data_IF_361192845961
#
_entry.id   IF_361192845961
#
_cell.length_a   1.000
_cell.length_b   1.000
_cell.length_c   1.000
_cell.angle_alpha   90.00
_cell.angle_beta   90.00
_cell.angle_gamma   90.00
#
_symmetry.space_group_name_H-M   'P 1'
#
loop_
_entity.id
_entity.type
_entity.pdbx_description
1 polymer ?
#
# COMPACT_ATOMS: atom_id res chain seq x y z
N UNK A 1 17.26 -46.05 -36.31
CA UNK A 1 16.16 -46.53 -35.96
C UNK A 1 15.17 -45.93 -35.41
N UNK A 2 14.45 -45.68 -35.77
CA UNK A 2 12.98 -45.07 -35.69
C UNK A 2 11.42 -45.70 -35.64
N UNK A 3 11.77 -46.25 -34.51
CA UNK A 3 10.28 -46.59 -34.39
C UNK A 3 9.16 -46.14 -34.30
N UNK A 4 7.94 -46.56 -35.27
CA UNK A 4 6.68 -46.22 -35.66
C UNK A 4 5.99 -47.11 -34.39
N UNK A 5 5.69 -47.04 -33.64
CA UNK A 5 4.58 -47.44 -32.58
C UNK A 5 3.23 -47.31 -33.87
N UNK A 6 2.93 -47.84 -34.38
CA UNK A 6 1.47 -47.69 -34.86
C UNK A 6 0.37 -48.51 -33.70
N UNK A 7 0.12 -47.72 -32.75
CA UNK A 7 -1.34 -47.87 -31.98
C UNK A 7 -2.33 -47.92 -33.18
N UNK A 8 -2.84 -49.67 -33.09
CA UNK A 8 -4.04 -49.70 -33.78
C UNK A 8 -4.85 -49.66 -33.35
N UNK A 9 -5.97 -48.61 -33.99
CA UNK A 9 -7.60 -48.66 -32.89
C UNK A 9 -8.24 -49.87 -32.39
N UNK A 10 -7.61 -50.78 -32.64
CA UNK A 10 -7.97 -51.92 -32.42
C UNK A 10 -7.47 -52.35 -31.20
N UNK A 11 -6.61 -52.16 -30.90
CA UNK A 11 -5.58 -52.85 -30.09
C UNK A 11 -5.94 -51.59 -28.75
N UNK A 12 -6.55 -50.57 -28.80
CA UNK A 12 -7.06 -49.51 -28.05
C UNK A 12 -8.40 -49.96 -27.42
N UNK A 13 -9.08 -50.34 -28.19
CA UNK A 13 -10.22 -50.87 -27.98
C UNK A 13 -10.47 -51.87 -26.92
N UNK A 14 -9.63 -52.86 -27.67
CA UNK A 14 -9.17 -54.25 -26.91
C UNK A 14 -8.69 -54.00 -25.33
N UNK A 15 -7.92 -53.12 -25.77
CA UNK A 15 -7.35 -52.52 -23.51
C UNK A 15 -8.52 -51.69 -22.95
N UNK A 16 -9.22 -51.15 -23.47
CA UNK A 16 -10.23 -50.24 -22.85
C UNK A 16 -11.72 -51.46 -22.23
N UNK A 17 -11.54 -52.49 -23.21
CA UNK A 17 -12.36 -53.52 -22.49
C UNK A 17 -11.98 -54.66 -21.65
N UNK A 18 -10.67 -54.55 -21.30
CA UNK A 18 -9.84 -55.42 -20.33
C UNK A 18 -10.20 -55.08 -18.79
N UNK A 19 -10.66 -56.06 -17.70
CA UNK A 19 -10.80 -55.82 -16.75
C UNK A 19 -10.04 -55.04 -15.99
N UNK A 20 -8.61 -55.01 -16.37
CA UNK A 20 -7.41 -54.28 -15.60
C UNK A 20 -7.72 -53.16 -15.78
N UNK A 21 -8.11 -52.55 -17.13
CA UNK A 21 -8.19 -50.93 -17.38
C UNK A 21 -9.65 -50.73 -16.54
N UNK A 22 -11.02 -51.25 -16.08
CA UNK A 22 -11.71 -50.53 -15.55
C UNK A 22 -11.53 -50.84 -14.25
N UNK A 23 -11.11 -51.58 -13.57
CA UNK A 23 -10.14 -51.33 -12.16
C UNK A 23 -9.24 -50.24 -11.97
N UNK A 24 -8.58 -50.09 -12.92
CA UNK A 24 -7.92 -49.01 -13.23
C UNK A 24 -8.32 -47.49 -13.45
N UNK A 25 -9.39 -47.17 -13.76
CA UNK A 25 -10.69 -45.83 -14.36
C UNK A 25 -11.47 -45.95 -12.65
N UNK A 26 -11.99 -47.18 -11.74
CA UNK A 26 -12.52 -47.03 -10.80
C UNK A 26 -11.64 -46.57 -9.83
N UNK A 27 -10.33 -46.78 -9.69
CA UNK A 27 -9.50 -46.80 -8.50
C UNK A 27 -9.22 -45.34 -8.53
N UNK A 28 -8.78 -44.59 -9.58
CA UNK A 28 -8.50 -43.29 -10.19
C UNK A 28 -9.32 -42.53 -9.80
N UNK A 29 -10.92 -43.22 -10.11
CA UNK A 29 -11.98 -42.01 -9.54
C UNK A 29 -12.09 -42.26 -8.52
N UNK A 30 -12.01 -42.83 -7.39
CA UNK A 30 -12.00 -43.38 -5.52
C UNK A 30 -11.10 -42.64 -5.25
N UNK A 31 -9.45 -42.53 -6.11
CA UNK A 31 -8.67 -41.23 -5.29
C UNK A 31 -8.99 -40.15 -5.90
N UNK A 32 -9.45 -39.75 -7.14
CA UNK A 32 -9.57 -38.34 -7.18
C UNK A 32 -11.30 -37.91 -6.36
N UNK A 33 -11.80 -38.33 -5.78
CA UNK A 33 -13.23 -38.25 -4.80
C UNK A 33 -12.99 -38.39 -3.80
N UNK A 34 -11.64 -39.11 -3.30
CA UNK A 34 -11.09 -38.71 -1.77
C UNK A 34 -10.47 -37.58 -1.65
N UNK A 35 -9.55 -37.18 -2.72
CA UNK A 35 -8.81 -36.02 -2.92
C UNK A 35 -9.79 -34.91 -2.49
N UNK A 36 -10.91 -34.91 -3.29
CA UNK A 36 -11.67 -33.73 -3.47
C UNK A 36 -12.85 -33.84 -1.77
N UNK A 37 -12.66 -34.66 -1.45
CA UNK A 37 -13.38 -34.69 -0.08
C UNK A 37 -12.21 -34.55 1.17
N UNK A 38 -11.14 -34.47 0.76
CA UNK A 38 -10.34 -34.10 1.72
C UNK A 38 -9.86 -32.69 1.64
N UNK A 39 -9.94 -32.06 0.68
CA UNK A 39 -9.41 -30.24 0.20
C UNK A 39 -9.95 -29.80 1.10
N UNK A 40 -9.53 -29.36 2.46
CA UNK A 40 -9.98 -28.03 3.13
C UNK A 40 -10.85 -26.69 2.51
N UNK A 41 -11.64 -26.61 2.82
CA UNK A 41 -12.71 -25.45 2.34
C UNK A 41 -11.81 -23.86 2.61
N UNK A 42 -11.52 -23.47 1.94
CA UNK A 42 -11.19 -21.92 1.56
C UNK A 42 -12.61 -20.69 1.63
N UNK A 43 -12.06 -19.67 2.56
CA UNK A 43 -13.01 -19.03 1.74
C UNK A 43 -11.83 -17.35 1.53
N UNK A 44 -12.50 -16.60 0.41
CA UNK A 44 -11.34 -15.50 0.17
C UNK A 44 -12.65 -14.35 0.42
N UNK A 45 -12.19 -13.22 1.11
CA UNK A 45 -12.91 -11.78 1.49
C UNK A 45 -11.37 -10.80 0.65
N UNK A 46 -11.89 -10.55 -0.44
CA UNK A 46 -11.38 -8.88 -0.99
C UNK A 46 -11.67 -7.80 -0.49
N UNK A 47 -11.36 -6.99 -0.67
CA UNK A 47 -11.13 -5.41 -0.61
C UNK A 47 -10.27 -4.80 -1.89
N UNK A 48 -10.80 -3.74 -2.42
CA UNK A 48 -9.69 -2.80 -3.18
C UNK A 48 -10.08 -1.35 -2.57
N UNK A 49 -8.25 -0.64 -2.35
CA UNK A 49 -8.33 0.65 -2.41
C UNK A 49 -8.09 1.41 -3.40
N UNK A 50 -8.44 1.96 -3.84
CA UNK A 50 -8.19 3.17 -5.29
C UNK A 50 -7.18 4.38 -4.71
N UNK A 51 -6.45 4.58 -5.11
CA UNK A 51 -5.18 5.21 -4.77
C UNK A 51 -4.90 6.68 -5.76
N UNK A 52 -5.96 8.21 -5.28
CA UNK A 52 -5.97 8.57 -6.24
C UNK A 52 -4.49 9.04 -6.85
N UNK A 53 -4.89 9.04 -7.89
CA UNK A 53 -3.42 9.62 -8.66
C UNK A 53 -3.84 11.01 -8.26
N UNK A 54 -2.90 11.59 -7.35
CA UNK A 54 -2.90 13.53 -6.84
C UNK A 54 -1.83 13.86 -8.30
N UNK A 55 -2.28 13.51 -9.51
CA UNK A 55 -1.73 14.42 -10.24
C UNK A 55 -2.40 15.97 -10.21
N UNK A 56 -1.35 16.68 -9.34
CA UNK A 56 -1.30 17.86 -9.70
C UNK A 56 -1.19 18.36 -11.01
N UNK A 57 -2.18 18.60 -11.69
CA UNK A 57 -2.02 18.82 -13.45
C UNK A 57 -1.03 19.83 -13.38
N UNK A 58 -0.36 19.63 -14.36
CA UNK A 58 1.22 20.62 -14.65
C UNK A 58 0.72 22.11 -15.42
N UNK A 59 -0.59 22.49 -15.07
CA UNK A 59 -1.63 23.30 -16.20
C UNK A 59 -1.49 24.81 -14.49
N UNK A 60 -0.77 24.42 -13.64
CA UNK A 60 -1.11 25.28 -12.20
C UNK A 60 -0.29 26.56 -12.22
N UNK A 61 -0.25 27.87 -12.58
CA UNK A 61 0.60 28.71 -12.39
C UNK A 61 1.05 29.02 -10.90
N UNK A 62 0.28 28.19 -9.50
CA UNK A 62 0.82 27.35 -8.17
C UNK A 62 1.77 27.39 -8.39
N UNK A 63 1.79 25.87 -8.84
CA UNK A 63 3.56 25.31 -9.03
C UNK A 63 4.82 25.93 -9.89
N UNK A 64 4.15 26.84 -10.43
CA UNK A 64 5.82 27.70 -11.10
C UNK A 64 5.84 28.44 -9.90
N UNK A 65 5.07 29.29 -9.27
CA UNK A 65 5.22 30.59 -8.19
C UNK A 65 5.77 29.47 -6.91
N UNK A 66 5.48 28.31 -6.89
CA UNK A 66 5.79 27.71 -5.44
C UNK A 66 7.54 27.10 -6.29
N UNK A 67 7.94 26.92 -7.26
CA UNK A 67 9.10 26.64 -8.04
C UNK A 67 10.08 27.79 -7.81
N UNK A 68 9.61 29.24 -8.16
CA UNK A 68 10.07 30.59 -8.18
C UNK A 68 10.40 30.75 -6.76
N UNK A 69 10.06 30.59 -5.75
CA UNK A 69 10.02 30.71 -4.18
C UNK A 69 10.87 29.72 -3.35
N UNK A 70 11.57 28.66 -4.39
CA UNK A 70 12.60 27.42 -4.16
C UNK A 70 11.49 26.50 -3.86
N UNK A 71 9.98 26.84 -3.42
CA UNK A 71 9.58 25.12 -3.41
C UNK A 71 9.82 24.40 -4.52
N UNK A 72 10.67 23.75 -4.05
CA UNK A 72 10.77 22.64 -5.12
C UNK A 72 9.61 21.50 -4.49
N UNK A 73 8.24 21.47 -5.19
CA UNK A 73 7.12 20.91 -4.92
C UNK A 73 7.74 19.57 -6.10
N UNK A 74 8.44 18.32 -6.05
CA UNK A 74 8.61 17.45 -6.51
C UNK A 74 7.57 16.65 -6.42
N UNK A 75 6.73 16.84 -7.60
CA UNK A 75 5.58 16.56 -8.01
C UNK A 75 5.55 14.69 -8.24
N UNK A 76 6.33 14.03 -8.35
CA UNK A 76 6.58 12.69 -8.94
C UNK A 76 6.93 11.65 -7.93
N UNK A 77 7.85 12.27 -6.91
CA UNK A 77 8.58 11.23 -5.55
C UNK A 77 8.05 10.96 -4.58
N UNK A 78 6.86 11.81 -4.06
CA UNK A 78 6.71 11.85 -2.19
C UNK A 78 5.02 11.93 -1.90
N UNK A 79 4.80 11.11 -3.37
CA UNK A 79 3.18 10.95 -3.28
C UNK A 79 3.21 9.50 -2.01
N UNK A 80 2.81 10.41 -0.64
CA UNK A 80 2.75 9.34 0.52
C UNK A 80 1.64 8.11 0.24
N UNK A 81 0.87 8.56 -0.60
CA UNK A 81 0.14 6.94 -1.39
C UNK A 81 0.69 6.17 -2.24
N UNK A 82 1.61 6.05 -2.28
CA UNK A 82 1.92 4.93 -3.17
C UNK A 82 1.75 3.78 -3.01
N UNK A 83 1.51 3.14 -3.62
CA UNK A 83 1.31 1.20 -4.16
C UNK A 83 1.77 1.21 -3.19
N UNK A 84 3.31 0.77 -3.40
CA UNK A 84 3.96 0.55 -2.35
C UNK A 84 4.32 0.58 -1.01
N UNK A 85 3.89 1.66 -0.52
CA UNK A 85 3.75 2.51 0.83
C UNK A 85 2.57 1.33 1.11
N UNK A 86 1.62 1.51 0.77
CA UNK A 86 0.57 0.75 1.23
C UNK A 86 0.42 -0.71 1.29
N UNK A 87 1.08 -1.31 0.46
CA UNK A 87 1.57 -2.90 0.34
C UNK A 87 2.20 -3.27 1.45
N UNK A 88 3.36 -2.23 1.70
CA UNK A 88 4.38 -2.31 2.81
C UNK A 88 3.41 -1.80 4.57
N UNK A 89 2.23 -0.84 4.74
CA UNK A 89 1.83 -0.81 5.92
C UNK A 89 1.03 -2.37 5.58
N UNK A 90 -0.05 -2.60 4.72
CA UNK A 90 -0.27 -3.82 4.92
C UNK A 90 0.11 -4.98 5.28
N UNK A 91 1.19 -4.83 5.43
CA UNK A 91 2.29 -6.31 5.65
C UNK A 91 3.24 -6.06 6.79
N UNK A 92 2.66 -5.02 8.09
CA UNK A 92 3.22 -4.50 8.53
C UNK A 92 3.45 -5.41 9.59
N UNK A 93 4.25 -6.20 10.53
CA UNK A 93 3.88 -6.97 11.46
C UNK A 93 3.45 -6.68 12.78
N UNK A 94 3.68 -5.44 12.93
CA UNK A 94 2.67 -4.96 14.43
C UNK A 94 1.55 -4.69 14.01
N UNK A 95 1.26 -4.44 13.01
CA UNK A 95 -0.64 -3.92 12.37
C UNK A 95 -1.08 -5.43 11.91
N UNK A 96 -0.33 -6.49 11.86
CA UNK A 96 -0.94 -7.71 11.78
C UNK A 96 -1.47 -8.85 12.89
N UNK A 97 -0.27 -8.43 13.66
CA UNK A 97 -0.29 -8.88 15.03
C UNK A 97 -1.39 -8.27 16.04
N UNK A 98 -1.98 -6.63 15.86
CA UNK A 98 -2.48 -6.34 16.56
C UNK A 98 -4.42 -6.74 15.99
N UNK A 99 -4.04 -6.93 14.56
CA UNK A 99 -5.62 -7.74 13.95
C UNK A 99 -5.68 -9.09 14.04
N UNK A 100 -4.61 -9.58 14.73
CA UNK A 100 -4.52 -11.37 15.13
C UNK A 100 -4.92 -11.64 16.66
N UNK A 101 -4.97 -10.11 17.11
CA UNK A 101 -5.07 -10.34 19.01
C UNK A 101 -6.97 -9.89 18.88
N UNK A 102 -7.41 -9.00 17.89
CA UNK A 102 -8.84 -8.65 18.21
C UNK A 102 -9.66 -9.96 17.98
N UNK A 103 -10.28 -9.56 19.24
CA UNK A 103 -11.88 -10.80 19.45
C UNK A 103 -12.78 -10.86 17.91
N UNK A 104 -13.25 -11.68 17.30
CA UNK A 104 -13.66 -11.67 16.36
C UNK A 104 -14.79 -13.28 16.97
N UNK A 105 -16.50 -13.12 16.61
CA UNK A 105 -17.50 -13.68 17.09
C UNK A 105 -17.81 -14.59 15.54
N UNK A 106 -17.22 -15.65 15.74
CA UNK A 106 -17.44 -16.72 14.59
C UNK A 106 -18.37 -17.88 14.75
N UNK A 107 -19.49 -18.30 14.50
CA UNK A 107 -20.42 -19.13 15.20
C UNK A 107 -21.10 -19.10 16.65
N UNK A 108 -20.83 -17.90 16.93
CA UNK A 108 -21.57 -17.79 18.57
C UNK A 108 -20.30 -17.87 19.43
N UNK A 109 -19.45 -18.33 19.04
CA UNK A 109 -17.86 -18.29 19.52
C UNK A 109 -17.30 -16.99 19.73
N UNK A 110 -16.83 -16.46 20.37
CA UNK A 110 -16.05 -15.00 20.71
C UNK A 110 -14.39 -15.67 20.94
N UNK A 111 -13.28 -15.77 19.99
CA UNK A 111 -12.26 -15.86 20.17
C UNK A 111 -11.52 -15.40 19.53
N UNK A 112 -9.44 -14.49 19.72
CA UNK A 112 -9.25 -13.74 18.93
C UNK A 112 -8.72 -14.47 17.82
N UNK A 113 -8.81 -13.68 16.90
CA UNK A 113 -8.14 -14.03 15.06
C UNK A 113 -7.19 -15.16 14.98
N UNK A 114 -6.45 -15.01 16.14
CA UNK A 114 -4.97 -16.13 16.14
C UNK A 114 -5.86 -17.32 16.20
N UNK A 115 -6.63 -17.10 17.38
CA UNK A 115 -6.85 -18.75 18.17
C UNK A 115 -8.67 -19.50 16.87
N UNK A 116 -8.57 -18.56 16.33
CA UNK A 116 -9.71 -18.58 15.11
C UNK A 116 -8.85 -19.66 13.78
N UNK A 117 -7.79 -18.83 13.49
CA UNK A 117 -6.56 -19.63 12.32
C UNK A 117 -5.73 -20.39 12.66
N UNK A 118 -5.47 -20.26 14.38
CA UNK A 118 -4.15 -20.84 14.34
C UNK A 118 -4.03 -22.09 15.53
N UNK A 119 -5.43 -22.66 16.03
CA UNK A 119 -5.87 -23.15 17.24
C UNK A 119 -5.19 -24.35 17.74
N UNK A 120 -4.05 -24.98 17.33
CA UNK A 120 -3.34 -25.78 17.95
C UNK A 120 -2.26 -25.12 18.91
N UNK A 121 -1.82 -23.53 18.21
CA UNK A 121 -0.88 -22.86 18.74
C UNK A 121 -1.25 -22.19 20.05
N UNK A 122 -0.35 -21.06 20.79
CA UNK A 122 -0.35 -20.57 22.31
C UNK A 122 -0.18 -19.26 21.84
N UNK A 123 -1.64 -18.59 21.82
CA UNK A 123 -1.64 -16.84 21.41
C UNK A 123 -0.45 -15.98 23.24
N UNK A 124 -0.52 -16.51 24.12
CA UNK A 124 0.53 -16.67 25.07
C UNK A 124 2.40 -16.93 25.23
N UNK A 125 2.46 -17.88 23.99
CA UNK A 125 3.59 -18.20 23.47
C UNK A 125 4.24 -17.22 22.92
N UNK A 126 5.37 -15.86 22.77
CA UNK A 126 5.82 -14.83 21.79
C UNK A 126 6.32 -15.49 20.64
N UNK A 127 7.01 -17.03 20.70
CA UNK A 127 7.26 -17.66 19.31
C UNK A 127 6.50 -17.91 18.37
N UNK A 128 5.14 -18.27 19.07
CA UNK A 128 4.22 -19.18 18.53
C UNK A 128 3.40 -18.02 17.38
N UNK A 129 3.26 -16.76 18.51
CA UNK A 129 2.35 -15.81 18.13
C UNK A 129 3.52 -15.15 16.50
N UNK A 130 4.70 -14.98 16.85
CA UNK A 130 5.68 -14.29 15.84
C UNK A 130 5.49 -15.14 14.71
N UNK A 131 5.67 -16.79 14.73
CA UNK A 131 5.72 -17.45 13.65
C UNK A 131 4.64 -17.68 13.05
N UNK A 132 3.28 -17.31 13.80
CA UNK A 132 1.88 -17.02 13.60
C UNK A 132 1.84 -16.12 12.69
N UNK A 133 2.27 -15.24 12.91
CA UNK A 133 1.93 -13.57 12.22
C UNK A 133 2.47 -13.93 10.94
N UNK A 134 3.78 -14.71 10.94
CA UNK A 134 4.45 -13.89 9.76
C UNK A 134 3.82 -15.21 8.60
N UNK A 135 3.97 -17.00 9.05
CA UNK A 135 2.48 -17.38 8.47
C UNK A 135 1.61 -16.84 7.82
N UNK A 136 0.61 -16.10 8.66
CA UNK A 136 -0.62 -15.53 8.14
C UNK A 136 0.14 -13.96 6.92
N UNK A 137 0.79 -13.88 7.11
CA UNK A 137 1.36 -12.61 6.05
C UNK A 137 1.72 -12.98 4.51
N UNK A 138 2.32 -14.33 4.85
CA UNK A 138 2.61 -15.43 3.51
C UNK A 138 1.45 -16.04 2.91
N UNK A 139 1.23 -17.03 3.66
CA UNK A 139 -0.24 -17.74 3.13
C UNK A 139 -1.53 -17.33 3.31
N UNK A 140 -2.25 -16.28 4.38
CA UNK A 140 -3.03 -16.01 4.00
C UNK A 140 -3.48 -14.30 3.47
N UNK A 141 -2.76 -13.90 3.51
CA UNK A 141 -3.01 -12.14 3.09
C UNK A 141 -2.18 -12.07 1.74
N UNK A 142 -2.55 -11.95 0.81
CA UNK A 142 -2.50 -11.48 -0.55
C UNK A 142 -2.45 -10.00 -1.03
N UNK A 143 -1.88 -9.24 -1.49
CA UNK A 143 -1.58 -8.23 -1.83
C UNK A 143 -1.00 -7.73 -3.23
N UNK A 144 -2.19 -7.46 -4.18
CA UNK A 144 -1.58 -7.09 -5.66
C UNK A 144 -2.33 -5.88 -5.92
N UNK A 145 -1.41 -5.39 -6.91
CA UNK A 145 -2.12 -3.84 -7.80
C UNK A 145 -3.24 -4.74 -9.14
N UNK A 146 -3.91 -3.86 -9.14
CA UNK A 146 -4.05 -3.77 -10.73
C UNK A 146 -3.14 -3.17 -12.04
N UNK A 147 -3.31 -4.18 -12.85
CA UNK A 147 -2.89 -3.75 -13.96
C UNK A 147 -2.67 -2.21 -14.35
N UNK A 148 -4.20 -2.40 -14.80
CA UNK A 148 -4.93 -1.07 -15.42
C UNK A 148 -5.62 0.25 -14.63
N UNK A 149 -5.28 0.35 -13.38
CA UNK A 149 -4.89 1.05 -12.66
C UNK A 149 -4.44 1.83 -11.30
N UNK A 150 -4.48 2.70 -10.37
CA UNK A 150 -3.64 2.91 -9.30
C UNK A 150 -4.67 2.17 -8.11
N UNK A 151 -5.42 0.68 -8.17
CA UNK A 151 -6.16 -0.24 -7.53
C UNK A 151 -4.98 -0.94 -6.21
N UNK A 152 -5.00 -1.11 -5.63
CA UNK A 152 -5.23 -2.40 -4.37
C UNK A 152 -5.77 -3.03 -3.88
N UNK A 153 -5.28 -4.62 -4.01
CA UNK A 153 -6.56 -5.18 -4.09
C UNK A 153 -6.21 -5.96 -2.44
N UNK A 154 -6.71 -6.30 -1.34
CA UNK A 154 -6.05 -7.26 -0.70
C UNK A 154 -6.91 -8.56 -0.33
N UNK A 155 -6.28 -9.24 -0.34
CA UNK A 155 -7.38 -10.93 -0.78
C UNK A 155 -6.68 -11.56 0.91
N UNK A 156 -7.85 -12.02 1.75
CA UNK A 156 -7.48 -12.59 2.89
C UNK A 156 -8.33 -14.17 2.81
N UNK A 157 -7.15 -14.91 2.81
CA UNK A 157 -7.82 -16.46 2.72
C UNK A 157 -7.95 -16.58 4.10
N UNK A 158 -9.13 -17.78 4.70
CA UNK A 158 -8.94 -18.36 5.57
C UNK A 158 -10.33 -19.61 5.61
N UNK A 159 -10.07 -20.52 6.67
CA UNK A 159 -11.44 -21.43 6.41
C UNK A 159 -12.81 -21.28 6.95
N UNK A 160 -13.02 -20.67 7.18
CA UNK A 160 -13.97 -19.22 7.49
C UNK A 160 -14.60 -18.22 6.71
N UNK A 161 -15.75 -18.15 6.30
CA UNK A 161 -15.97 -16.95 5.33
C UNK A 161 -16.16 -15.60 6.50
N UNK A 162 -16.99 -15.97 7.93
CA UNK A 162 -16.97 -15.07 8.61
C UNK A 162 -15.71 -14.20 9.13
N UNK A 163 -14.57 -14.99 9.30
CA UNK A 163 -13.68 -14.61 9.42
C UNK A 163 -12.62 -13.97 8.55
N UNK A 164 -12.82 -14.72 7.65
CA UNK A 164 -11.84 -13.89 6.62
C UNK A 164 -12.39 -12.34 5.86
N UNK A 165 -13.86 -12.37 6.09
CA UNK A 165 -14.50 -10.97 5.77
C UNK A 165 -14.47 -9.79 7.34
N UNK A 166 -14.33 -10.32 8.63
CA UNK A 166 -14.01 -9.23 9.36
C UNK A 166 -12.52 -8.54 9.61
N UNK A 167 -11.47 -9.87 9.21
CA UNK A 167 -10.12 -9.62 8.73
C UNK A 167 -9.98 -8.36 7.95
N UNK A 168 -10.44 -8.87 6.55
CA UNK A 168 -10.23 -8.34 5.30
C UNK A 168 -10.94 -6.43 5.98
N UNK A 169 -12.06 -6.45 6.28
CA UNK A 169 -12.55 -5.20 6.98
C UNK A 169 -11.67 -4.32 8.08
N UNK A 170 -10.85 -5.52 9.02
CA UNK A 170 -10.01 -4.36 9.86
C UNK A 170 -8.58 -4.19 9.18
N UNK A 171 -8.30 -5.10 8.58
CA UNK A 171 -7.10 -4.47 7.41
C UNK A 171 -7.35 -3.07 7.09
N UNK A 172 -8.11 -3.31 6.21
CA UNK A 172 -8.64 -2.12 5.38
C UNK A 172 -8.90 -0.80 6.27
N UNK A 173 -9.51 -0.48 6.92
CA UNK A 173 -9.92 0.48 8.10
C UNK A 173 -8.41 0.99 8.93
N UNK A 174 -7.61 -0.05 9.24
CA UNK A 174 -6.22 -0.02 9.54
C UNK A 174 -5.27 1.09 8.21
N UNK A 175 -5.42 0.34 7.19
CA UNK A 175 -4.34 0.64 6.34
C UNK A 175 -5.06 2.47 6.16
N UNK A 176 -6.42 2.36 5.80
CA UNK A 176 -6.95 3.75 5.45
C UNK A 176 -6.23 4.97 6.80
N UNK A 177 -6.86 4.14 8.24
CA UNK A 177 -6.44 5.33 9.36
C UNK A 177 -4.55 5.12 9.50
N UNK A 178 -3.77 4.89 9.08
CA UNK A 178 -2.54 5.05 8.67
C UNK A 178 -2.34 5.81 7.54
N UNK A 179 -2.57 5.85 6.73
CA UNK A 179 -2.66 6.46 5.87
C UNK A 179 -3.12 8.25 5.57
N UNK A 180 -4.63 8.20 6.18
CA UNK A 180 -4.89 9.65 6.92
C UNK A 180 -3.70 10.35 8.29
N UNK A 181 -3.09 9.00 9.04
CA UNK A 181 -2.24 10.05 9.95
C UNK A 181 -0.73 10.07 9.47
N UNK A 182 -0.30 9.81 8.22
CA UNK A 182 0.67 10.20 7.31
C UNK A 182 0.74 11.55 6.76
N UNK A 183 -0.37 11.26 6.11
CA UNK A 183 -1.02 12.79 5.34
C UNK A 183 -1.15 13.95 5.91
N UNK A 184 -1.66 13.81 7.63
CA UNK A 184 -1.95 14.56 8.36
C UNK A 184 -0.72 15.09 8.90
N UNK A 185 0.56 14.24 9.23
CA UNK A 185 1.79 14.74 9.31
C UNK A 185 2.73 15.56 8.64
N UNK A 186 2.44 15.26 7.06
CA UNK A 186 3.26 15.59 5.96
C UNK A 186 2.28 16.78 5.87
N UNK A 187 1.21 16.94 6.34
CA UNK A 187 0.50 18.56 6.10
C UNK A 187 0.90 19.35 7.40
N UNK A 188 1.11 18.81 8.49
CA UNK A 188 1.52 19.81 9.73
C UNK A 188 3.02 20.34 9.35
N UNK A 189 3.79 19.46 8.88
CA UNK A 189 5.15 19.80 8.85
C UNK A 189 5.30 21.06 7.75
N UNK A 190 4.66 20.75 6.56
CA UNK A 190 4.35 21.60 4.99
C UNK A 190 4.31 22.56 5.90
N UNK A 191 3.26 22.84 6.44
CA UNK A 191 2.61 24.37 7.20
C UNK A 191 3.54 25.03 8.01
N UNK A 192 4.17 24.39 8.83
CA UNK A 192 5.06 24.79 9.85
C UNK A 192 6.62 25.06 8.63
N UNK A 193 6.86 24.41 7.76
CA UNK A 193 7.98 24.58 7.23
C UNK A 193 7.65 26.36 6.48
N UNK A 194 6.09 26.31 5.82
CA UNK A 194 5.95 27.53 5.51
C UNK A 194 5.64 28.89 5.95
N UNK A 195 5.41 28.49 7.52
CA UNK A 195 5.22 29.53 8.41
C UNK A 195 6.91 30.22 9.06
N UNK A 196 7.43 29.22 8.58
CA UNK A 196 8.89 29.90 8.78
C UNK A 196 9.85 30.27 7.84
N UNK A 197 9.22 30.06 6.39
CA UNK A 197 9.58 30.71 5.25
C UNK A 197 9.22 32.21 5.41
N UNK A 198 7.87 32.30 5.53
CA UNK A 198 7.33 33.36 5.89
C UNK A 198 7.37 34.75 6.57
N UNK A 199 7.85 33.94 8.30
CA UNK A 199 8.69 34.77 8.69
C UNK A 199 9.90 35.24 8.35
N UNK A 200 11.26 34.49 8.14
CA UNK A 200 12.48 34.87 7.52
C UNK A 200 11.75 35.73 5.79
N UNK A 201 11.21 35.19 5.01
CA UNK A 201 11.13 36.50 4.33
C UNK A 201 10.68 37.82 4.43
N UNK A 202 9.77 37.81 5.28
CA UNK A 202 8.88 39.19 6.04
C UNK A 202 10.37 39.94 7.09
N UNK A 203 11.29 39.32 7.45
CA UNK A 203 12.25 39.81 8.05
C UNK A 203 13.48 40.42 7.01
N UNK A 204 13.28 39.70 5.87
CA UNK A 204 14.35 39.94 4.89
C UNK A 204 14.16 41.62 4.48
N UNK A 205 12.38 41.14 4.02
CA UNK A 205 11.89 42.80 3.38
C UNK A 205 11.97 43.75 4.60
N UNK A 206 12.09 43.72 5.55
CA UNK A 206 11.97 44.47 6.51
C UNK A 206 13.09 45.21 6.78
N UNK A 207 14.30 44.42 6.26
CA UNK A 207 15.53 44.44 5.98
C UNK A 207 16.39 45.34 5.21
N UNK A 208 15.46 45.10 3.95
CA UNK A 208 15.63 45.73 3.18
C UNK A 208 14.75 47.19 2.72
N UNK A 209 14.09 47.43 3.42
CA UNK A 209 13.12 48.54 3.56
C UNK A 209 14.26 49.73 4.31
N UNK A 210 14.65 49.08 5.70
CA UNK A 210 15.24 49.73 6.22
C UNK A 210 16.71 50.06 5.60
N UNK A 211 17.05 49.39 4.91
CA UNK A 211 18.45 49.56 3.95
C UNK A 211 18.05 51.00 2.67
N UNK A 212 16.96 50.71 2.12
CA UNK A 212 16.40 52.15 1.39
C UNK A 212 16.17 53.14 2.30
N UNK A 213 15.47 52.92 2.95
CA UNK A 213 15.18 54.30 4.12
C UNK A 213 16.53 55.49 4.40
N UNK A 214 17.56 54.40 4.85
CA UNK A 214 18.75 55.12 5.47
C UNK A 214 19.46 55.45 3.83
N UNK A 215 19.62 54.97 2.61
CA UNK A 215 19.88 54.85 1.53
C UNK A 215 19.39 56.53 0.73
N UNK A 216 18.10 56.34 0.67
CA UNK A 216 17.46 57.91 0.44
C UNK A 216 17.37 58.81 1.36
N UNK A 217 17.66 58.59 2.82
CA UNK A 217 17.92 60.06 3.84
C UNK A 217 19.13 60.00 3.28
N UNK A 218 20.45 59.40 3.46
CA UNK A 218 21.78 59.80 3.00
C UNK A 218 21.89 60.56 1.76
N UNK A 219 21.34 60.10 0.51
CA UNK A 219 21.54 60.81 -0.92
C UNK A 219 20.09 61.65 -1.33
N UNK A 220 19.68 62.45 -0.25
CA UNK A 220 18.47 63.03 -0.79
C UNK A 220 18.14 63.47 -2.45
N UNK A 221 19.74 63.47 -3.08
CA UNK A 221 19.87 64.16 -4.57
C UNK A 221 20.30 62.70 -5.39
N UNK A 222 19.87 62.31 -5.89
CA UNK A 222 20.22 61.41 -6.91
C UNK A 222 20.74 61.52 -8.29
N UNK A 223 21.92 62.38 -8.12
CA UNK A 223 22.54 62.73 -9.43
C UNK A 223 23.09 61.90 -10.39
N UNK A 224 23.42 60.82 -9.83
CA UNK A 224 24.70 59.68 -10.20
C UNK A 224 23.90 58.31 -11.41
N UNK A 225 24.68 58.03 -12.07
CA UNK A 225 23.92 56.50 -12.64
C UNK A 225 24.56 55.67 -11.83
N UNK A 226 25.34 55.95 -10.63
CA UNK A 226 25.86 54.43 -10.18
C UNK A 226 24.68 54.95 -8.44
N UNK A 227 24.28 55.81 -8.32
CA UNK A 227 23.58 55.82 -7.26
C UNK A 227 22.09 55.19 -7.33
N UNK A 228 21.50 55.48 -8.94
CA UNK A 228 20.70 55.06 -9.57
C UNK A 228 20.85 53.31 -9.64
N UNK A 229 21.83 52.88 -10.08
CA UNK A 229 22.39 51.41 -10.07
C UNK A 229 22.11 50.78 -8.78
N UNK A 230 22.32 51.30 -7.61
CA UNK A 230 22.38 50.82 -5.81
C UNK A 230 21.23 51.19 -5.68
N UNK A 231 20.18 51.90 -6.21
CA UNK A 231 18.87 52.13 -5.59
C UNK A 231 18.11 50.84 -6.25
N UNK A 232 18.36 50.79 -7.56
CA UNK A 232 18.02 49.28 -8.62
C UNK A 232 18.01 48.18 -7.67
N UNK A 233 19.03 47.84 -7.07
CA UNK A 233 19.81 46.76 -6.19
C UNK A 233 19.38 46.56 -5.20
N UNK A 234 18.73 47.77 -4.24
CA UNK A 234 17.92 47.26 -3.12
C UNK A 234 16.82 47.25 -3.22
N UNK A 235 16.30 47.79 -4.22
CA UNK A 235 14.59 47.61 -4.66
C UNK A 235 14.22 46.12 -5.70
N UNK A 236 15.28 45.38 -5.99
CA UNK A 236 15.24 43.85 -6.62
C UNK A 236 15.47 42.98 -5.98
#
# INVERSE_FOLDING_TARGET
MRYKIDFGFEEVVKSIKSKNFLIIIISSFIISSALFLFKEKEFNSSSSILIPSTGISQNGGILSLANQFGFSLDSGKDNLINPIVVKKIARNKELISRILNTQINVNGKSLSAFEHIFPDLNIKDPNDFENATKSFIKNNLNIYQDIEGPIINIKITTENAVLSYEICKLILVNIVEKINSLQTTKSNETLEFIRDRLISVQKELEKKEQNLEKFLETNNIIQSPSLQSQRNKLVS
#
